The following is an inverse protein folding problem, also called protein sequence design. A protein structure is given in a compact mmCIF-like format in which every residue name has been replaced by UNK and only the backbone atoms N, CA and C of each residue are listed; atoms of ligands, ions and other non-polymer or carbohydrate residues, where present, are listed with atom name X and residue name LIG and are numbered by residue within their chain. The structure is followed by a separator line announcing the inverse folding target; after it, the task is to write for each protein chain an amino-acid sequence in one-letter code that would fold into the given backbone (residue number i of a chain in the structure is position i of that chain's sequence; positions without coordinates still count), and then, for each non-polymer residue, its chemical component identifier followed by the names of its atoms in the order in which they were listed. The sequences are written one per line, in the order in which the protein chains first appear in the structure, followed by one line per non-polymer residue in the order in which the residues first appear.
data_IF_885898293099
#
_entry.id   IF_885898293099
#
_cell.length_a   1.000
_cell.length_b   1.000
_cell.length_c   1.000
_cell.angle_alpha   90.00
_cell.angle_beta   90.00
_cell.angle_gamma   90.00
#
_symmetry.space_group_name_H-M   'P 1'
#
loop_
_entity.id
_entity.type
_entity.pdbx_description
1 polymer ?
#
# COMPACT_ATOMS: atom_id res chain seq x y z
N UNK A 1 5.32 23.29 9.98
CA UNK A 1 3.52 23.35 9.47
C UNK A 1 3.70 21.49 9.50
N UNK A 2 2.76 21.47 10.22
CA UNK A 2 1.90 20.13 10.23
C UNK A 2 1.63 19.28 8.55
N UNK A 3 1.73 18.47 9.00
CA UNK A 3 1.91 18.01 7.24
C UNK A 3 0.30 17.44 6.96
N UNK A 4 0.05 18.30 5.92
CA UNK A 4 -1.29 17.89 5.66
C UNK A 4 -1.81 16.46 4.95
N UNK A 5 -2.75 16.06 5.00
CA UNK A 5 -3.46 14.84 4.57
C UNK A 5 -3.27 14.75 3.47
N UNK A 6 -2.89 13.21 2.83
CA UNK A 6 -2.66 12.77 1.51
C UNK A 6 -4.61 13.16 0.51
N UNK A 7 -4.00 13.65 -0.24
CA UNK A 7 -5.72 13.31 -1.25
C UNK A 7 -5.35 12.03 -1.70
N UNK A 8 -6.82 11.46 -1.84
CA UNK A 8 -6.76 10.15 -2.13
C UNK A 8 -8.28 10.08 -3.32
N UNK A 9 -8.94 9.21 -4.26
CA UNK A 9 -9.90 9.19 -4.72
C UNK A 9 -11.00 8.71 -4.40
N UNK A 10 -11.20 9.39 -2.80
CA UNK A 10 -12.16 9.29 -2.08
C UNK A 10 -13.96 8.73 -3.08
N UNK A 11 -14.19 8.94 -3.78
CA UNK A 11 -15.09 9.29 -4.67
C UNK A 11 -15.47 7.74 -5.14
N UNK A 12 -14.09 7.37 -5.74
CA UNK A 12 -14.11 5.89 -5.92
C UNK A 12 -14.27 5.21 -5.07
N UNK A 13 -13.23 5.02 -4.02
CA UNK A 13 -13.26 4.34 -2.89
C UNK A 13 -14.84 4.11 -2.11
N UNK A 14 -15.44 5.03 -2.18
CA UNK A 14 -16.50 5.25 -1.70
C UNK A 14 -17.20 4.24 -2.64
N UNK A 15 -17.95 4.25 -3.95
CA UNK A 15 -18.44 3.57 -5.02
C UNK A 15 -17.94 2.25 -4.79
N UNK A 16 -17.04 1.65 -4.83
CA UNK A 16 -16.63 0.58 -4.68
C UNK A 16 -16.44 0.00 -3.49
N UNK A 17 -17.05 0.31 -2.31
CA UNK A 17 -16.96 -0.20 -0.77
C UNK A 17 -16.29 0.01 -0.08
N UNK A 18 -15.07 0.98 0.04
CA UNK A 18 -14.03 1.03 1.07
C UNK A 18 -14.45 1.88 2.03
N UNK A 19 -14.21 1.63 3.26
CA UNK A 19 -14.05 2.00 4.35
C UNK A 19 -13.15 2.97 4.71
N UNK A 20 -12.95 3.93 5.24
CA UNK A 20 -11.54 4.47 6.16
C UNK A 20 -11.73 3.54 7.02
N UNK A 21 -10.61 3.23 7.39
CA UNK A 21 -10.36 2.40 8.58
C UNK A 21 -9.67 3.37 9.51
N UNK A 22 -8.71 4.17 9.77
CA UNK A 22 -7.64 5.03 10.62
C UNK A 22 -6.73 5.92 9.56
N UNK A 23 -6.87 7.43 10.09
CA UNK A 23 -6.37 8.35 10.22
C UNK A 23 -4.78 8.46 11.30
N UNK A 24 -3.75 8.73 10.64
CA UNK A 24 -2.58 8.72 11.79
C UNK A 24 -1.17 10.02 11.40
N UNK A 25 -1.17 10.09 12.15
CA UNK A 25 0.03 11.44 11.80
C UNK A 25 1.34 11.08 13.06
N UNK A 26 2.52 10.88 12.02
CA UNK A 26 4.08 9.85 12.69
C UNK A 26 5.09 10.58 12.12
N UNK A 27 6.21 10.41 12.35
CA UNK A 27 7.30 10.71 11.76
C UNK A 27 8.26 9.22 11.34
N UNK A 28 8.02 8.71 10.36
CA UNK A 28 8.39 7.51 9.53
C UNK A 28 9.99 7.14 9.88
N UNK A 29 10.83 8.75 9.87
CA UNK A 29 12.12 8.79 10.18
C UNK A 29 12.73 9.79 10.68
N UNK A 30 13.27 9.83 11.97
CA UNK A 30 14.16 10.61 12.83
C UNK A 30 15.54 10.62 12.84
N UNK A 31 16.79 11.26 11.77
CA UNK A 31 17.65 11.58 12.16
C UNK A 31 18.34 12.65 12.20
N UNK A 32 19.12 13.01 12.25
CA UNK A 32 20.02 14.50 12.97
C UNK A 32 19.92 15.17 12.55
N UNK A 33 20.37 14.87 10.50
CA UNK A 33 20.40 15.51 9.37
C UNK A 33 18.62 15.82 8.57
N UNK A 34 18.02 15.13 8.89
CA UNK A 34 16.60 14.91 8.33
C UNK A 34 15.44 14.00 9.06
N UNK A 35 14.45 14.31 9.80
CA UNK A 35 13.43 14.01 10.12
C UNK A 35 12.14 13.79 9.22
N UNK A 36 11.18 12.64 8.68
CA UNK A 36 10.21 12.72 7.70
C UNK A 36 8.94 12.92 8.27
N UNK A 37 8.05 13.57 8.60
CA UNK A 37 7.09 13.70 9.36
C UNK A 37 5.97 13.25 8.08
N UNK A 38 4.43 12.22 8.48
CA UNK A 38 4.07 11.75 7.62
C UNK A 38 2.32 11.67 8.17
N UNK A 39 1.46 12.17 6.99
CA UNK A 39 -0.30 12.21 7.37
C UNK A 39 -0.48 10.56 6.79
N UNK A 40 -1.46 10.05 7.20
CA UNK A 40 -1.52 8.72 6.62
C UNK A 40 -3.00 8.95 6.81
N UNK A 41 -3.73 8.11 5.62
CA UNK A 41 -5.38 7.12 5.37
C UNK A 41 -5.20 5.52 5.66
N UNK A 42 -5.89 5.48 5.86
CA UNK A 42 -5.76 4.18 5.28
C UNK A 42 -7.62 3.52 5.36
N UNK A 43 -7.64 2.58 4.32
CA UNK A 43 -9.09 2.11 3.50
C UNK A 43 -9.10 0.60 4.09
N UNK A 44 -10.26 -0.50 4.02
CA UNK A 44 -10.16 -1.61 4.10
C UNK A 44 -11.53 -1.71 3.00
N UNK A 45 -11.34 -2.84 2.47
CA UNK A 45 -13.03 -3.17 1.66
C UNK A 45 -13.55 -3.86 2.38
N UNK A 46 -14.81 -2.76 2.78
CA UNK A 46 -15.56 -3.18 3.66
C UNK A 46 -16.59 -3.91 3.28
N UNK A 47 -16.95 -3.40 1.77
CA UNK A 47 -17.72 -5.01 0.87
C UNK A 47 -17.14 -6.04 1.19
N UNK A 48 -15.68 -6.12 0.44
CA UNK A 48 -15.45 -8.03 0.40
C UNK A 48 -15.61 -7.97 2.03
N UNK A 49 -15.15 -7.78 2.90
CA UNK A 49 -15.24 -8.15 4.15
C UNK A 49 -16.39 -8.39 4.43
N UNK A 50 -17.69 -7.86 4.35
CA UNK A 50 -18.99 -8.60 4.41
C UNK A 50 -19.31 -9.32 3.82
N UNK A 51 -19.13 -9.55 2.83
CA UNK A 51 -19.20 -10.50 1.84
C UNK A 51 -18.71 -12.26 2.31
N UNK A 52 -17.20 -12.00 2.62
CA UNK A 52 -16.77 -13.12 3.09
C UNK A 52 -16.87 -13.73 4.30
N UNK A 53 -17.10 -12.16 5.44
CA UNK A 53 -18.30 -13.03 6.96
C UNK A 53 -19.25 -13.50 6.40
N UNK A 54 -20.41 -13.49 5.81
CA UNK A 54 -21.82 -13.94 5.39
C UNK A 54 -21.47 -15.66 5.34
N UNK A 55 -20.49 -15.34 4.10
CA UNK A 55 -20.17 -16.91 3.88
C UNK A 55 -19.39 -17.37 4.80
N UNK A 56 -18.36 -17.10 5.63
CA UNK A 56 -17.26 -17.91 6.21
C UNK A 56 -17.60 -17.75 8.10
N UNK A 57 -17.91 -17.04 8.36
CA UNK A 57 -17.89 -15.91 9.71
C UNK A 57 -16.70 -15.84 9.94
N UNK A 58 -15.85 -15.08 9.12
CA UNK A 58 -14.09 -15.02 9.30
C UNK A 58 -14.44 -13.36 9.29
N UNK A 59 -14.11 -12.67 10.39
CA UNK A 59 -13.69 -10.83 9.93
C UNK A 59 -12.52 -10.79 10.25
N UNK A 60 -11.76 -9.82 8.97
CA UNK A 60 -10.82 -9.11 9.42
C UNK A 60 -10.72 -8.33 8.32
N UNK A 61 -10.16 -7.54 8.02
CA UNK A 61 -9.83 -6.33 6.92
C UNK A 61 -8.99 -7.49 5.97
N UNK A 62 -9.48 -7.55 4.45
CA UNK A 62 -8.73 -8.70 3.97
C UNK A 62 -7.68 -7.92 2.57
N UNK A 63 -8.68 -6.60 1.87
CA UNK A 63 -7.86 -5.85 1.37
C UNK A 63 -7.61 -4.32 1.80
N UNK A 64 -6.12 -4.16 2.20
CA UNK A 64 -5.82 -2.47 2.61
C UNK A 64 -5.46 -1.92 1.43
N UNK A 65 -5.66 -0.39 1.55
CA UNK A 65 -5.28 0.54 0.85
C UNK A 65 -4.83 1.62 1.98
N UNK A 66 -3.29 2.49 1.54
CA UNK A 66 -2.75 3.00 2.37
C UNK A 66 -2.47 4.11 1.79
N UNK A 67 -2.26 5.84 2.10
CA UNK A 67 -2.00 6.48 1.47
C UNK A 67 -1.32 7.38 2.21
N UNK A 68 -0.18 8.65 1.95
CA UNK A 68 0.42 8.99 3.28
C UNK A 68 1.19 10.08 2.38
N UNK A 69 0.90 11.54 2.95
CA UNK A 69 1.92 12.73 2.40
C UNK A 69 3.29 12.84 3.78
N UNK A 70 4.30 13.19 3.11
CA UNK A 70 5.68 13.19 3.47
C UNK A 70 5.89 14.84 3.59
N UNK A 71 6.53 14.95 4.48
CA UNK A 71 7.56 16.00 4.16
C UNK A 71 8.59 15.89 5.19
N UNK A 72 9.56 16.34 4.97
CA UNK A 72 11.30 16.11 5.51
C UNK A 72 11.13 17.61 6.07
N UNK A 73 12.21 17.83 6.93
CA UNK A 73 12.71 18.41 7.82
C UNK A 73 14.01 18.43 8.05
N UNK A 74 15.05 19.40 7.66
CA UNK A 74 14.61 20.72 7.54
C UNK A 74 14.31 21.02 6.35
N UNK A 75 13.49 21.66 5.19
CA UNK A 75 13.14 21.71 3.86
C UNK A 75 14.47 22.16 2.97
N UNK A 76 14.95 20.97 2.38
CA UNK A 76 15.65 21.15 1.27
C UNK A 76 15.47 20.74 -0.27
N UNK A 77 15.72 21.91 -0.69
CA UNK A 77 16.23 21.08 -2.35
C UNK A 77 15.90 19.79 -2.59
N UNK A 78 14.66 19.25 -3.20
CA UNK A 78 14.62 17.87 -4.00
C UNK A 78 15.92 17.52 -4.31
N UNK A 79 16.77 16.29 -4.68
CA UNK A 79 17.48 16.34 -4.82
C UNK A 79 17.54 14.85 -5.51
N UNK A 80 18.12 13.77 -6.42
CA UNK A 80 18.10 12.31 -6.72
C UNK A 80 18.66 11.40 -5.43
N UNK A 81 19.38 12.14 -4.78
CA UNK A 81 20.45 11.30 -3.65
C UNK A 81 19.13 11.19 -2.70
N UNK A 82 18.56 12.19 -2.10
CA UNK A 82 17.90 12.70 -1.24
C UNK A 82 16.34 11.63 -1.07
N UNK A 83 15.78 11.97 -2.84
CA UNK A 83 14.60 11.11 -3.04
C UNK A 83 14.78 9.43 -3.18
N UNK A 84 16.04 9.29 -3.69
CA UNK A 84 16.40 7.29 -3.62
C UNK A 84 16.56 6.95 -2.40
N UNK A 85 16.62 8.40 -0.62
CA UNK A 85 17.14 7.62 0.44
C UNK A 85 15.91 7.51 1.06
N UNK A 86 14.87 8.94 1.11
CA UNK A 86 13.83 8.80 1.12
C UNK A 86 12.37 7.78 0.85
N UNK A 87 12.72 7.20 -0.25
CA UNK A 87 11.96 6.64 -1.22
C UNK A 87 12.15 4.96 -0.63
N UNK A 88 13.71 4.53 -0.28
CA UNK A 88 14.06 3.38 -0.14
C UNK A 88 13.50 3.41 1.61
N UNK A 89 13.67 4.26 2.41
CA UNK A 89 13.71 4.57 4.14
C UNK A 89 11.75 4.13 4.04
N UNK A 90 11.25 4.71 3.32
CA UNK A 90 9.64 4.63 3.43
C UNK A 90 9.12 3.22 2.61
N UNK A 91 10.19 2.77 1.79
CA UNK A 91 9.19 1.23 1.30
C UNK A 91 9.66 0.43 2.71
N UNK A 92 10.90 0.26 3.03
CA UNK A 92 11.28 -0.47 3.67
C UNK A 92 10.63 -0.58 5.33
N UNK A 93 9.94 0.80 5.45
CA UNK A 93 9.08 0.53 7.09
C UNK A 93 7.43 -0.02 6.56
N UNK A 94 7.15 0.33 4.94
CA UNK A 94 5.79 0.24 4.38
C UNK A 94 5.51 -1.52 5.06
N UNK A 95 6.34 -2.16 5.33
CA UNK A 95 6.28 -3.27 5.81
C UNK A 95 5.79 -3.53 6.88
N UNK A 96 6.27 -2.88 8.19
CA UNK A 96 5.69 -2.72 9.20
C UNK A 96 4.55 -2.18 9.48
N UNK A 97 3.76 -1.24 8.96
CA UNK A 97 2.56 -0.70 8.10
C UNK A 97 1.39 -2.19 7.88
N UNK A 98 2.17 -2.76 7.25
CA UNK A 98 1.12 -3.97 6.98
C UNK A 98 1.28 -5.09 8.07
N UNK A 99 2.22 -4.93 8.63
CA UNK A 99 2.07 -5.97 10.07
C UNK A 99 0.94 -5.61 11.10
N UNK A 100 1.59 -4.18 11.38
CA UNK A 100 0.69 -3.69 12.33
C UNK A 100 -1.00 -3.28 12.11
N UNK A 101 -1.44 -3.94 10.72
CA UNK A 101 -2.80 -4.44 10.10
C UNK A 101 -2.70 -5.74 10.01
N UNK A 102 -2.44 -6.44 10.57
CA UNK A 102 -2.68 -7.75 11.04
C UNK A 102 -2.17 -8.94 9.30
N UNK A 103 -1.25 -8.15 8.65
CA UNK A 103 -0.67 -9.19 7.61
C UNK A 103 0.61 -9.91 8.72
N UNK A 104 1.33 -10.67 8.31
CA UNK A 104 2.57 -11.79 8.73
C UNK A 104 3.37 -11.84 7.70
N UNK A 105 4.60 -12.57 8.69
CA UNK A 105 5.55 -12.90 7.39
C UNK A 105 5.97 -11.34 6.29
N UNK A 106 5.75 -10.64 6.52
CA UNK A 106 6.13 -9.68 5.26
C UNK A 106 7.42 -9.39 4.95
N UNK A 107 7.49 -9.71 3.91
CA UNK A 107 9.14 -9.45 2.91
C UNK A 107 9.05 -8.80 1.76
N UNK A 108 9.56 -7.58 1.62
CA UNK A 108 9.76 -6.93 0.54
C UNK A 108 10.28 -7.59 -0.65
N UNK A 109 9.92 -8.08 -2.01
CA UNK A 109 10.47 -9.00 -2.37
C UNK A 109 11.63 -8.40 -3.63
N UNK A 110 12.56 -8.23 -4.21
CA UNK A 110 13.46 -7.67 -4.04
C UNK A 110 13.01 -7.01 -5.94
N UNK A 111 12.14 -7.79 -6.16
CA UNK A 111 11.73 -7.48 -7.67
C UNK A 111 11.07 -6.25 -8.20
N UNK A 112 11.79 -5.28 -7.24
CA UNK A 112 11.35 -3.91 -7.31
C UNK A 112 12.64 -2.64 -7.86
N UNK A 113 14.03 -3.30 -7.78
CA UNK A 113 15.02 -3.33 -8.45
C UNK A 113 15.22 -3.29 -9.58
N UNK A 114 14.88 -2.98 -10.05
CA UNK A 114 14.58 -3.45 -12.06
C UNK A 114 13.46 -2.93 -12.94
N UNK A 115 13.17 -1.50 -13.04
CA UNK A 115 12.65 -1.12 -13.55
C UNK A 115 11.89 -1.26 -15.14
N UNK A 116 11.71 -2.60 -15.02
CA UNK A 116 10.78 -3.12 -16.56
C UNK A 116 9.28 -3.13 -15.82
N UNK A 117 8.91 -4.47 -15.34
CA UNK A 117 7.16 -4.46 -16.17
C UNK A 117 6.54 -3.70 -14.85
N UNK A 118 7.08 -3.75 -13.76
CA UNK A 118 5.79 -3.02 -12.36
C UNK A 118 6.12 -1.48 -12.72
N UNK A 119 7.09 -1.07 -12.91
CA UNK A 119 8.10 0.42 -12.65
C UNK A 119 6.84 1.00 -14.17
N UNK A 120 7.46 0.54 -15.31
CA UNK A 120 6.42 0.76 -16.63
C UNK A 120 4.79 0.72 -16.82
N UNK A 121 4.47 -0.72 -15.97
CA UNK A 121 2.81 -0.57 -15.84
C UNK A 121 2.54 0.97 -15.20
N UNK A 122 2.92 1.26 -13.72
CA UNK A 122 2.66 2.17 -13.51
C UNK A 122 2.66 3.45 -14.04
N UNK A 123 3.61 3.83 -15.00
CA UNK A 123 4.20 5.28 -15.71
C UNK A 123 2.47 5.25 -16.51
N UNK A 124 1.70 6.70 -16.29
CA UNK A 124 0.83 7.27 -17.57
C UNK A 124 1.54 7.73 -18.42
N UNK A 125 3.02 8.63 -18.22
CA UNK A 125 3.62 9.86 -18.88
C UNK A 125 4.68 8.60 -19.39
N UNK A 126 5.41 8.54 -21.03
CA UNK A 126 6.68 8.71 -21.12
C UNK A 126 7.54 10.11 -21.11
N UNK A 127 6.90 10.84 -19.89
CA UNK A 127 7.51 12.12 -20.09
C UNK A 127 8.57 12.28 -18.75
N UNK A 128 8.53 11.45 -17.68
CA UNK A 128 9.65 12.17 -16.69
C UNK A 128 11.04 11.52 -17.09
N UNK A 129 11.61 13.03 -17.52
CA UNK A 129 12.95 12.93 -17.50
C UNK A 129 14.21 13.35 -16.32
N UNK A 130 14.38 12.21 -15.67
CA UNK A 130 15.06 12.43 -14.32
C UNK A 130 14.98 12.20 -13.17
N UNK A 131 14.78 13.12 -11.90
CA UNK A 131 14.83 13.34 -10.39
C UNK A 131 13.48 12.93 -9.85
N UNK A 132 12.21 12.58 -11.23
CA UNK A 132 10.95 13.09 -10.40
C UNK A 132 10.45 11.57 -10.77
N UNK A 133 11.10 10.58 -10.85
CA UNK A 133 10.81 9.43 -10.38
C UNK A 133 9.82 8.54 -9.36
N UNK A 134 8.44 8.37 -9.64
CA UNK A 134 7.86 7.34 -8.29
C UNK A 134 9.05 6.09 -8.24
N UNK A 135 9.11 5.84 -7.07
CA UNK A 135 9.83 4.02 -6.63
C UNK A 135 8.43 3.38 -6.02
N UNK A 136 8.77 1.72 -6.70
CA UNK A 136 7.97 1.01 -6.63
C UNK A 136 8.58 0.21 -6.12
N UNK A 137 7.64 -0.58 -5.02
CA UNK A 137 8.64 -1.98 -4.43
C UNK A 137 6.82 -2.70 -4.07
N UNK A 138 7.27 -4.12 -4.11
CA UNK A 138 6.68 -5.74 -3.82
C UNK A 138 6.81 -5.83 -2.28
N UNK A 139 5.84 -6.48 -1.98
CA UNK A 139 6.01 -7.26 -0.55
C UNK A 139 5.25 -8.75 -0.72
N UNK A 140 5.79 -9.43 -0.31
CA UNK A 140 4.71 -11.15 0.08
C UNK A 140 4.82 -11.16 1.47
N UNK A 141 3.63 -11.37 1.70
CA UNK A 141 3.16 -11.40 3.01
C UNK A 141 2.08 -12.63 3.24
N UNK A 142 1.73 -12.89 4.28
CA UNK A 142 0.53 -14.25 4.48
C UNK A 142 -0.33 -12.65 5.26
N UNK A 143 -1.83 -13.51 5.47
CA UNK A 143 -2.51 -13.19 6.51
C UNK A 143 -3.29 -14.16 7.05
N UNK A 144 -3.61 -14.17 8.41
CA UNK A 144 -4.21 -15.33 8.80
C UNK A 144 -5.34 -14.84 9.60
N UNK A 145 -6.91 -15.44 10.17
CA UNK A 145 -8.30 -15.60 10.92
C UNK A 145 -8.54 -17.03 11.26
N UNK A 146 -8.12 -16.81 12.54
CA UNK A 146 -8.39 -18.45 13.03
C UNK A 146 -7.46 -19.43 12.79
N UNK A 147 -7.99 -20.75 11.90
CA UNK A 147 -7.17 -21.36 11.34
C UNK A 147 -6.86 -21.33 9.96
N UNK A 148 -7.13 -20.12 9.41
CA UNK A 148 -6.89 -20.28 8.08
C UNK A 148 -5.65 -19.53 7.83
N UNK A 149 -4.74 -19.51 6.52
CA UNK A 149 -4.25 -18.95 6.43
C UNK A 149 -4.06 -18.74 4.96
N UNK A 150 -3.57 -17.07 4.25
CA UNK A 150 -3.88 -17.07 3.37
C UNK A 150 -2.10 -16.17 2.55
N UNK A 151 -2.12 -16.40 1.11
CA UNK A 151 -0.56 -15.83 1.04
C UNK A 151 -1.71 -14.75 0.22
N UNK A 152 -0.93 -13.24 0.93
CA UNK A 152 -0.66 -12.30 0.00
C UNK A 152 0.22 -11.38 -0.61
N UNK A 153 -0.38 -10.62 -1.14
CA UNK A 153 0.68 -9.81 -2.08
C UNK A 153 0.25 -8.22 -1.57
N UNK A 154 1.90 -7.31 -1.47
CA UNK A 154 1.09 -6.34 -1.54
C UNK A 154 2.07 -5.37 -2.19
N UNK A 155 2.00 -4.10 -2.54
CA UNK A 155 2.30 -2.79 -3.59
C UNK A 155 3.12 -1.74 -3.29
N UNK A 156 3.65 -1.18 -2.91
CA UNK A 156 3.46 0.64 -2.65
C UNK A 156 4.51 1.40 -3.55
N UNK A 157 4.12 2.57 -3.87
CA UNK A 157 4.81 4.00 -4.41
C UNK A 157 5.27 4.75 -4.24
N UNK A 158 6.44 5.38 -4.23
CA UNK A 158 6.57 6.78 -3.49
C UNK A 158 6.71 7.86 -4.78
N UNK A 159 6.33 8.82 -4.67
CA UNK A 159 6.31 9.94 -5.67
C UNK A 159 7.05 11.37 -5.14
N UNK A 160 7.72 11.93 -5.89
CA UNK A 160 8.05 13.11 -5.20
C UNK A 160 6.96 14.32 -5.56
N UNK A 161 6.96 14.92 -4.88
CA UNK A 161 5.86 16.38 -4.94
C UNK A 161 6.43 18.04 -4.35
N UNK A 162 6.14 18.90 -4.99
CA UNK A 162 6.38 20.22 -4.27
C UNK A 162 7.11 19.83 -3.21
N UNK A 163 6.72 19.98 -2.32
CA UNK A 163 7.06 19.80 -0.75
C UNK A 163 6.99 18.82 0.03
N UNK A 164 7.34 17.69 -0.62
CA UNK A 164 8.05 16.42 -0.22
C UNK A 164 7.73 14.96 -1.21
N UNK A 165 6.54 14.31 -0.72
CA UNK A 165 6.44 12.74 -1.06
C UNK A 165 5.10 12.32 -1.05
N UNK A 166 4.48 11.77 -1.67
CA UNK A 166 3.36 10.98 -1.22
C UNK A 166 3.94 9.44 -1.77
N UNK A 167 3.49 8.85 -0.73
CA UNK A 167 3.36 7.41 -0.51
C UNK A 167 1.66 6.43 -0.39
N UNK A 168 1.59 5.83 -1.56
CA UNK A 168 0.12 5.05 -1.65
C UNK A 168 1.07 3.55 -2.14
N UNK A 169 -0.18 2.68 -1.77
CA UNK A 169 0.36 1.27 -1.20
C UNK A 169 -0.55 0.63 -0.90
N UNK A 170 -1.14 -0.98 -0.60
CA UNK A 170 -2.13 -1.58 -0.31
C UNK A 170 -1.49 -3.21 0.00
N UNK A 171 -2.01 -3.82 0.26
CA UNK A 171 -1.98 -5.33 0.43
C UNK A 171 -3.83 -6.23 -0.20
N UNK A 172 -3.53 -7.24 -0.15
CA UNK A 172 -4.52 -8.03 -1.16
C UNK A 172 -4.22 -9.01 -0.94
N UNK A 173 -5.43 -10.51 -0.61
CA UNK A 173 -5.10 -11.94 -0.59
C UNK A 173 -4.73 -12.71 -2.55
N UNK A 174 -4.46 -13.27 -2.31
CA UNK A 174 -4.21 -13.78 -3.84
C UNK A 174 -4.55 -15.62 -3.31
N UNK A 175 -3.98 -15.90 -2.37
CA UNK A 175 -4.86 -17.62 -2.35
C UNK A 175 -4.21 -18.33 -0.83
N UNK A 176 -5.47 -19.12 -1.06
CA UNK A 176 -5.07 -19.74 0.79
C UNK A 176 -4.40 -20.92 0.88
N UNK A 177 -3.78 -20.95 1.50
CA UNK A 177 -2.34 -21.57 1.85
C UNK A 177 -2.77 -22.76 3.12
N UNK A 178 -3.93 -22.31 3.96
CA UNK A 178 -4.25 -23.40 5.16
C UNK A 178 -5.70 -23.07 5.44
N UNK A 179 -6.58 -24.07 5.54
CA UNK A 179 -7.89 -23.93 6.29
C UNK A 179 -8.46 -25.48 6.98
N UNK A 180 -9.28 -25.04 8.21
CA UNK A 180 -9.28 -25.97 8.43
C UNK A 180 -10.21 -27.36 8.04
N UNK A 181 -10.56 -27.12 6.55
CA UNK A 181 -11.44 -27.97 5.76
C UNK A 181 -11.55 -27.40 4.67
N UNK A 182 -11.71 -28.42 3.77
CA UNK A 182 -12.07 -27.87 2.28
C UNK A 182 -12.95 -27.17 1.59
N UNK A 183 -14.17 -27.19 2.65
CA UNK A 183 -15.00 -26.13 2.21
C UNK A 183 -15.15 -24.64 2.75
N UNK A 184 -14.54 -24.27 3.85
CA UNK A 184 -13.80 -23.26 4.31
C UNK A 184 -13.06 -22.71 3.45
N UNK A 185 -12.05 -23.34 2.77
CA UNK A 185 -11.43 -23.22 1.56
C UNK A 185 -11.70 -22.69 0.22
N UNK A 186 -12.74 -23.75 0.50
CA UNK A 186 -13.37 -23.09 -1.08
C UNK A 186 -14.26 -22.21 -1.10
N UNK A 187 -15.18 -21.93 0.14
CA UNK A 187 -16.06 -20.94 0.34
C UNK A 187 -14.96 -19.27 0.40
N UNK A 188 -13.55 -19.63 0.88
CA UNK A 188 -12.70 -18.45 0.56
C UNK A 188 -12.32 -17.65 -0.63
N UNK A 189 -11.82 -18.66 -1.44
CA UNK A 189 -11.48 -19.14 -2.89
C UNK A 189 -12.50 -18.23 -3.69
N UNK A 190 -13.65 -18.52 -3.43
CA UNK A 190 -14.60 -18.03 -4.39
C UNK A 190 -14.57 -16.28 -4.76
N UNK A 191 -14.15 -15.65 -3.28
CA UNK A 191 -13.54 -14.50 -2.85
C UNK A 191 -12.91 -13.80 -3.12
N UNK A 192 -11.80 -14.17 -3.63
CA UNK A 192 -10.23 -14.39 -3.49
C UNK A 192 -10.24 -13.87 -5.65
N UNK A 193 -10.37 -12.62 -6.01
CA UNK A 193 -10.26 -12.12 -7.22
C UNK A 193 -8.86 -11.46 -7.50
N UNK A 194 -7.39 -11.98 -7.30
CA UNK A 194 -6.22 -11.47 -7.72
C UNK A 194 -5.62 -10.18 -8.52
N UNK A 195 -6.16 -11.03 -9.33
CA UNK A 195 -6.33 -10.22 -11.14
C UNK A 195 -6.78 -8.85 -10.54
N UNK A 196 -7.93 -8.88 -10.57
CA UNK A 196 -8.80 -7.52 -10.36
C UNK A 196 -8.05 -6.80 -9.05
N UNK A 197 -7.98 -7.98 -7.83
CA UNK A 197 -7.38 -6.77 -6.90
C UNK A 197 -5.76 -6.00 -7.24
N UNK A 198 -5.20 -6.67 -7.46
CA UNK A 198 -3.65 -6.08 -8.48
C UNK A 198 -3.70 -5.00 -9.34
N UNK A 199 -5.17 -5.24 -10.16
CA UNK A 199 -5.27 -3.73 -11.20
C UNK A 199 -6.04 -2.83 -10.52
N UNK A 200 -6.99 -2.80 -9.54
CA UNK A 200 -7.61 -2.20 -8.59
C UNK A 200 -6.53 -1.14 -7.79
N UNK A 201 -5.73 -1.70 -7.31
CA UNK A 201 -4.82 -1.43 -6.24
C UNK A 201 -4.09 -0.75 -6.74
N UNK A 202 -3.35 -0.64 -8.39
CA UNK A 202 -2.26 -0.24 -9.11
C UNK A 202 -3.15 0.85 -9.40
N UNK A 203 -5.16 1.38 -9.85
CA UNK A 203 -5.19 2.38 -10.10
C UNK A 203 -5.43 3.20 -9.09
N UNK A 204 -5.82 2.60 -7.95
CA UNK A 204 -5.63 3.53 -6.49
C UNK A 204 -4.61 4.89 -6.28
N UNK A 205 -3.09 3.20 -6.57
CA UNK A 205 -1.81 3.89 -6.58
C UNK A 205 -1.61 4.96 -7.47
N UNK A 206 -2.09 4.88 -9.26
CA UNK A 206 -1.94 5.50 -9.61
C UNK A 206 -2.59 7.10 -9.39
N UNK A 207 -3.87 6.75 -9.14
CA UNK A 207 -4.91 8.21 -9.60
C UNK A 207 -4.24 9.01 -7.89
N UNK A 208 -3.81 8.39 -6.36
CA UNK A 208 -2.98 9.11 -5.96
C UNK A 208 -1.85 9.61 -6.28
N UNK A 209 -1.49 9.23 -7.10
CA UNK A 209 0.00 9.82 -7.58
C UNK A 209 -0.33 11.12 -8.81
N UNK A 210 -1.60 11.24 -9.38
CA UNK A 210 -1.21 12.57 -10.02
C UNK A 210 -1.36 13.99 -9.77
N UNK A 211 -1.90 13.37 -7.92
CA UNK A 211 -1.55 15.26 -8.32
C UNK A 211 -0.25 15.92 -7.89
#
# INVERSE_FOLDING_TARGET
MPVGPPTVPVDRLASEGWTELERAEWTPFDARLVAVDANSVAYEDGALRHRIYDDTGLDRPWRIFVAARLAHRPSVPRSRALTAFVAGRVLDGFGDTLAERGFADVRRTDRAEGGGDLDERLREDGRSTGDERSRFAEYAAACSVGSVSLRTRGLAGVRPVDEGYVLAGGAYPETVRDAPDPETAHALERHLEPDRFEVDLQELIRETHRE
#
